data_IF_239900096802
#
_entry.id   IF_239900096802
#
_cell.length_a   1.000
_cell.length_b   1.000
_cell.length_c   1.000
_cell.angle_alpha   90.00
_cell.angle_beta   90.00
_cell.angle_gamma   90.00
#
_symmetry.space_group_name_H-M   'P 1'
#
loop_
_entity.id
_entity.type
_entity.pdbx_description
1 polymer ?
#
# COMPACT_ATOMS: atom_id res chain seq x y z
N UNK A 1 -8.72 -6.42 -12.00
CA UNK A 1 -9.80 -5.82 -11.11
C UNK A 1 -8.52 -4.43 -10.61
N UNK A 2 -8.69 -3.59 -10.08
CA UNK A 2 -8.15 -2.23 -9.31
C UNK A 2 -8.29 -2.42 -7.80
N UNK A 3 -8.02 -2.16 -7.30
CA UNK A 3 -8.17 -2.00 -5.60
C UNK A 3 -7.62 -0.63 -4.85
N UNK A 4 -8.24 -0.47 -3.63
CA UNK A 4 -7.69 0.62 -3.29
C UNK A 4 -7.80 0.60 -1.70
N UNK A 5 -6.17 0.62 -0.79
CA UNK A 5 -6.30 0.61 0.58
C UNK A 5 -5.96 1.96 0.78
N UNK A 6 -6.81 2.79 1.64
CA UNK A 6 -6.88 3.77 2.78
C UNK A 6 -6.11 3.93 3.88
N UNK A 7 -4.61 4.10 4.44
CA UNK A 7 -4.09 4.23 5.49
C UNK A 7 -3.62 5.48 5.70
N UNK A 8 -4.22 6.32 5.16
CA UNK A 8 -4.10 7.80 6.08
C UNK A 8 -4.83 8.06 7.15
N UNK A 9 -3.89 8.59 8.54
CA UNK A 9 -4.49 9.12 9.52
C UNK A 9 -3.99 7.55 10.90
N UNK A 10 -3.89 6.53 10.25
CA UNK A 10 -3.01 5.64 11.11
C UNK A 10 -1.70 5.67 11.51
N UNK A 11 -1.49 4.81 12.83
CA UNK A 11 -0.47 4.83 12.87
C UNK A 11 0.50 3.82 12.28
N UNK A 12 1.98 3.96 12.59
CA UNK A 12 2.39 2.32 11.76
C UNK A 12 2.05 1.50 11.65
N UNK A 13 2.24 0.96 12.96
CA UNK A 13 1.89 -0.60 13.59
C UNK A 13 -0.02 -0.60 12.92
N UNK A 14 -0.69 0.27 13.02
CA UNK A 14 -2.25 0.29 12.60
C UNK A 14 -1.98 -0.26 10.62
N UNK A 15 -1.22 0.26 10.08
CA UNK A 15 -1.27 0.90 8.83
C UNK A 15 -0.22 -0.80 8.60
N UNK A 16 0.54 -1.14 8.99
CA UNK A 16 1.04 -2.18 8.94
C UNK A 16 0.17 -3.63 9.12
N UNK A 17 -0.32 -3.54 9.98
CA UNK A 17 -2.15 -4.80 10.34
C UNK A 17 -2.88 -4.11 9.26
N UNK A 18 -3.17 -3.33 8.81
CA UNK A 18 -4.09 -3.66 7.70
C UNK A 18 -3.40 -3.89 6.20
N UNK A 19 -2.34 -3.19 6.16
CA UNK A 19 -1.53 -3.80 4.60
C UNK A 19 -1.41 -5.57 5.35
N UNK A 20 -1.16 -6.48 6.07
CA UNK A 20 -1.35 -7.78 6.11
C UNK A 20 -2.30 -8.38 6.36
N UNK A 21 -3.43 -7.63 6.50
CA UNK A 21 -4.79 -7.97 6.37
C UNK A 21 -5.52 -8.33 4.75
N UNK A 22 -5.07 -7.16 4.27
CA UNK A 22 -5.31 -7.00 2.39
C UNK A 22 -5.18 -7.89 2.13
N UNK A 23 -3.32 -7.72 2.09
CA UNK A 23 -2.70 -8.69 1.13
C UNK A 23 -3.23 -9.89 0.90
N UNK A 24 -3.17 -10.75 2.26
CA UNK A 24 -3.88 -12.07 2.60
C UNK A 24 -4.85 -12.40 2.21
N UNK A 25 -6.15 -11.16 2.08
CA UNK A 25 -7.56 -11.75 1.29
C UNK A 25 -7.49 -11.10 0.27
N UNK A 26 -6.49 -11.11 -0.70
CA UNK A 26 -6.36 -10.22 -1.96
C UNK A 26 -7.24 -11.00 -2.99
N UNK A 27 -8.43 -10.41 -4.03
CA UNK A 27 -8.76 -11.84 -4.75
C UNK A 27 -7.39 -11.89 -5.66
N UNK A 28 -8.03 -13.08 -6.20
CA UNK A 28 -6.93 -13.68 -7.21
C UNK A 28 -7.01 -12.68 -8.31
N UNK A 29 -7.57 -12.06 -9.07
CA UNK A 29 -7.75 -11.52 -10.00
C UNK A 29 -7.29 -9.99 -9.66
N UNK A 30 -7.33 -9.65 -8.95
CA UNK A 30 -6.61 -7.98 -8.75
C UNK A 30 -5.05 -8.02 -9.17
N UNK A 31 -4.66 -7.05 -9.69
CA UNK A 31 -3.45 -6.66 -10.20
C UNK A 31 -2.71 -5.50 -9.89
N UNK A 32 -3.64 -4.91 -9.34
CA UNK A 32 -3.05 -3.35 -8.52
C UNK A 32 -3.59 -3.15 -7.54
N UNK A 33 -2.79 -2.56 -6.73
CA UNK A 33 -3.22 -1.96 -5.27
C UNK A 33 -2.90 -0.37 -5.25
N UNK A 34 -3.80 0.19 -5.11
CA UNK A 34 -3.28 1.66 -5.10
C UNK A 34 -3.35 1.88 -3.42
N UNK A 35 -2.11 2.25 -2.27
CA UNK A 35 -2.16 2.37 -1.49
C UNK A 35 -1.84 3.52 -0.87
N UNK A 36 -3.06 4.57 -0.79
CA UNK A 36 -3.12 6.23 0.05
C UNK A 36 -2.74 6.13 1.79
N UNK A 37 -1.08 6.30 1.50
CA UNK A 37 -0.34 6.60 3.06
C UNK A 37 0.10 8.18 3.51
N UNK A 38 -0.56 9.12 2.35
CA UNK A 38 -0.94 10.68 2.59
C UNK A 38 0.46 11.27 2.40
N UNK A 39 0.86 12.26 2.35
CA UNK A 39 2.04 12.98 2.91
C UNK A 39 2.41 14.32 3.55
N UNK A 40 1.09 14.52 4.38
CA UNK A 40 1.19 14.92 5.55
C UNK A 40 1.87 14.05 7.00
N UNK A 41 2.50 14.53 7.84
CA UNK A 41 3.25 13.51 8.41
C UNK A 41 3.98 13.00 8.91
N UNK A 42 4.22 13.41 7.13
CA UNK A 42 6.02 12.77 7.60
C UNK A 42 5.86 11.35 6.17
N UNK A 43 7.21 10.60 7.08
CA UNK A 43 7.47 9.61 5.63
C UNK A 43 7.27 8.34 6.55
N UNK A 44 6.42 7.76 7.53
CA UNK A 44 7.14 6.69 8.30
C UNK A 44 5.81 5.94 7.84
N UNK A 45 4.59 6.42 6.72
CA UNK A 45 3.66 5.49 6.40
C UNK A 45 4.14 4.73 4.73
N UNK A 46 4.57 6.22 4.12
CA UNK A 46 5.06 5.81 2.69
C UNK A 46 6.61 4.73 3.00
N UNK A 47 7.43 4.85 3.83
CA UNK A 47 8.40 4.06 4.10
C UNK A 47 8.14 2.36 4.29
N UNK A 48 7.01 2.51 5.24
CA UNK A 48 6.65 1.49 5.31
C UNK A 48 6.31 1.04 4.09
N UNK A 49 4.95 1.27 3.85
CA UNK A 49 3.80 0.59 2.42
C UNK A 49 5.67 0.72 1.33
N UNK A 50 6.27 1.23 1.19
CA UNK A 50 7.70 0.84 0.15
C UNK A 50 8.80 0.09 0.59
N UNK A 51 8.61 -0.73 1.57
CA UNK A 51 9.52 -1.69 2.11
C UNK A 51 8.45 -2.75 2.69
N UNK A 52 7.21 -3.11 2.82
CA UNK A 52 6.33 -4.08 3.65
C UNK A 52 6.44 -5.19 1.73
N UNK A 53 6.77 -6.43 2.29
CA UNK A 53 7.45 -7.50 1.74
C UNK A 53 6.12 -8.84 1.89
N UNK A 54 5.49 -8.87 0.56
CA UNK A 54 4.62 -10.28 0.84
C UNK A 54 4.52 -11.01 -0.33
N UNK A 55 4.23 -12.13 -0.49
CA UNK A 55 4.31 -12.82 -2.07
C UNK A 55 3.36 -12.51 -2.78
N UNK A 56 2.28 -11.97 -3.02
CA UNK A 56 1.49 -11.40 -4.13
C UNK A 56 2.18 -9.78 -4.69
N UNK A 57 3.10 -9.36 -3.87
CA UNK A 57 3.66 -8.15 -4.65
C UNK A 57 4.68 -8.10 -5.28
N UNK A 58 5.33 -8.00 -6.97
CA UNK A 58 5.95 -7.80 -7.62
C UNK A 58 6.78 -7.19 -8.06
N UNK A 59 6.01 -6.02 -7.58
CA UNK A 59 6.31 -4.17 -7.78
C UNK A 59 5.90 -3.25 -7.67
N UNK A 60 6.28 -1.96 -7.57
CA UNK A 60 5.29 -0.91 -6.83
C UNK A 60 6.18 0.59 -7.23
N UNK A 61 5.26 2.34 -7.60
CA UNK A 61 5.37 3.19 -8.10
C UNK A 61 5.09 3.59 -6.95
N UNK A 62 6.12 4.84 -6.32
CA UNK A 62 5.78 5.85 -5.80
C UNK A 62 5.33 7.00 -6.09
N UNK A 63 4.37 7.85 -5.58
CA UNK A 63 4.58 9.22 -6.23
C UNK A 63 4.55 9.72 -7.52
N UNK A 64 4.19 9.09 -8.02
CA UNK A 64 4.34 9.34 -9.85
C UNK A 64 3.38 10.30 -10.11
N UNK A 65 1.73 10.04 -9.75
CA UNK A 65 0.77 10.84 -10.00
C UNK A 65 0.78 11.80 -8.56
N UNK A 66 0.47 11.20 -7.58
CA UNK A 66 0.29 11.49 -6.32
C UNK A 66 1.35 11.26 -5.45
N UNK A 67 1.55 12.21 -4.49
CA UNK A 67 2.86 11.37 -3.56
C UNK A 67 2.40 10.93 -1.99
N UNK A 68 1.17 11.41 -1.88
CA UNK A 68 0.86 10.78 -0.98
C UNK A 68 0.00 9.15 -1.17
N UNK A 69 0.48 8.69 -2.40
CA UNK A 69 0.69 7.38 -3.24
C UNK A 69 1.17 6.54 -3.85
N UNK A 70 1.16 4.96 -3.57
CA UNK A 70 2.06 3.92 -4.17
C UNK A 70 1.05 3.07 -4.84
N UNK A 71 1.78 2.82 -6.39
CA UNK A 71 0.65 1.53 -6.75
C UNK A 71 1.58 0.70 -6.67
N UNK A 72 1.01 -0.29 -5.95
CA UNK A 72 1.62 -2.11 -6.01
C UNK A 72 1.21 -3.16 -6.89
N UNK A 73 2.07 -3.24 -7.72
CA UNK A 73 1.53 -4.20 -8.72
C UNK A 73 1.57 -5.77 -8.33
N UNK A 74 0.18 -6.61 -8.35
CA UNK A 74 -0.04 -7.40 -7.53
C UNK A 74 0.17 -9.09 -8.76
N UNK A 75 0.31 -9.95 -8.07
CA UNK A 75 0.86 -11.51 -8.98
C UNK A 75 -0.31 -12.32 -8.15
#
# INVERSE_FOLDING_TARGET
MRLTLDLHGYTEQEAYLKMLDFFSHLPNNCREVTVIHGFRGGQVLKNMVNNFIHPRIWSRQTGVLNPGQTIIFTR
#
